data_IF_065755303565
#
_entry.id   IF_065755303565
#
_cell.length_a   1.000
_cell.length_b   1.000
_cell.length_c   1.000
_cell.angle_alpha   90.00
_cell.angle_beta   90.00
_cell.angle_gamma   90.00
#
_symmetry.space_group_name_H-M   'P 1'
#
loop_
_entity.id
_entity.type
_entity.pdbx_description
1 polymer ?
#
# COMPACT_ATOMS: atom_id res chain seq x y z
N UNK A 1 -0.55 2.06 -30.51
CA UNK A 1 -0.57 3.57 -30.96
C UNK A 1 -1.48 3.84 -31.72
N UNK A 2 -2.11 3.49 -32.52
CA UNK A 2 -3.13 4.52 -33.21
C UNK A 2 -4.95 4.28 -32.52
N UNK A 3 -5.17 3.59 -31.28
CA UNK A 3 -5.76 3.78 -30.27
C UNK A 3 -5.89 4.92 -29.32
N UNK A 4 -4.68 5.11 -28.91
CA UNK A 4 -4.62 5.88 -27.76
C UNK A 4 -3.94 7.55 -28.15
N UNK A 5 -3.98 7.84 -29.89
CA UNK A 5 -3.94 8.83 -30.27
C UNK A 5 -5.19 8.99 -31.20
N UNK A 6 -6.25 8.21 -31.22
CA UNK A 6 -7.97 8.32 -31.12
C UNK A 6 -8.60 9.22 -30.11
N UNK A 7 -7.80 8.49 -29.12
CA UNK A 7 -8.68 8.67 -27.42
C UNK A 7 -7.87 10.14 -27.24
N UNK A 8 -6.55 10.81 -27.70
CA UNK A 8 -6.25 12.00 -27.46
C UNK A 8 -7.16 12.91 -28.56
N UNK A 9 -6.94 12.52 -29.68
CA UNK A 9 -8.03 13.86 -30.85
C UNK A 9 -9.33 13.83 -29.97
N UNK A 10 -9.97 12.80 -29.62
CA UNK A 10 -11.51 12.77 -29.02
C UNK A 10 -11.59 13.58 -27.95
N UNK A 11 -10.82 13.33 -27.16
CA UNK A 11 -10.68 14.39 -26.34
C UNK A 11 -10.58 15.84 -26.05
N UNK A 12 -9.76 15.87 -26.70
CA UNK A 12 -9.79 17.24 -27.40
C UNK A 12 -10.46 18.12 -27.90
N UNK A 13 -11.29 17.68 -29.07
CA UNK A 13 -12.32 17.27 -29.43
C UNK A 13 -13.83 17.85 -28.46
N UNK A 14 -13.72 16.64 -27.58
CA UNK A 14 -14.95 16.82 -26.76
C UNK A 14 -14.82 16.90 -25.20
N UNK A 15 -13.95 17.94 -25.22
CA UNK A 15 -13.77 18.35 -23.58
C UNK A 15 -14.12 17.94 -22.57
N UNK A 16 -15.38 18.32 -22.72
CA UNK A 16 -16.76 18.61 -21.48
C UNK A 16 -17.40 17.22 -21.54
N UNK A 17 -17.29 16.37 -22.64
CA UNK A 17 -17.93 15.13 -22.31
C UNK A 17 -17.68 13.89 -21.61
N UNK A 18 -18.14 13.02 -20.50
CA UNK A 18 -17.64 12.71 -19.38
C UNK A 18 -16.80 11.65 -19.82
N UNK A 19 -16.03 11.10 -19.24
CA UNK A 19 -14.87 10.24 -20.14
C UNK A 19 -15.63 8.54 -19.64
N UNK A 20 -16.37 8.33 -19.44
CA UNK A 20 -17.89 7.33 -19.18
C UNK A 20 -18.60 7.20 -20.56
N UNK A 21 -18.23 8.60 -21.35
CA UNK A 21 -19.47 8.66 -22.74
C UNK A 21 -18.43 9.26 -23.76
N UNK A 22 -17.33 9.30 -23.30
CA UNK A 22 -16.06 8.92 -24.87
C UNK A 22 -16.25 8.06 -25.70
N UNK A 23 -16.97 7.75 -26.91
CA UNK A 23 -17.32 6.83 -28.02
C UNK A 23 -15.78 7.12 -29.36
N UNK A 24 -14.99 6.21 -30.03
CA UNK A 24 -14.47 6.54 -31.01
C UNK A 24 -15.59 6.26 -32.39
N UNK A 25 -15.34 6.80 -33.08
CA UNK A 25 -15.95 7.00 -34.81
C UNK A 25 -16.98 7.99 -34.96
N UNK A 26 -17.62 8.59 -33.92
CA UNK A 26 -18.35 9.67 -34.19
C UNK A 26 -17.84 11.01 -34.63
N UNK A 27 -17.98 11.00 -35.89
CA UNK A 27 -17.67 12.62 -36.41
C UNK A 27 -18.67 13.60 -35.91
N UNK A 28 -18.44 14.33 -35.69
CA UNK A 28 -19.10 15.90 -35.90
C UNK A 28 -20.14 15.77 -36.93
N UNK A 29 -20.48 15.40 -38.31
CA UNK A 29 -21.20 15.31 -39.19
C UNK A 29 -21.94 13.92 -38.81
N UNK A 30 -23.36 14.47 -39.34
CA UNK A 30 -24.34 13.48 -38.67
C UNK A 30 -24.24 11.96 -39.24
N UNK A 31 -23.31 11.75 -39.56
CA UNK A 31 -23.12 10.36 -40.66
C UNK A 31 -23.00 9.19 -39.57
N UNK A 32 -24.23 8.44 -39.59
CA UNK A 32 -24.01 7.21 -38.66
C UNK A 32 -22.95 6.25 -38.96
N UNK A 33 -21.87 6.56 -38.23
CA UNK A 33 -20.80 5.37 -38.65
C UNK A 33 -21.19 4.59 -36.64
N UNK A 34 -20.50 3.42 -37.22
CA UNK A 34 -21.16 2.66 -35.54
C UNK A 34 -20.02 2.92 -34.89
N UNK A 35 -20.68 3.76 -33.77
CA UNK A 35 -20.06 4.31 -32.39
C UNK A 35 -19.17 3.03 -31.81
N UNK A 36 -17.93 3.22 -30.89
CA UNK A 36 -17.83 1.71 -30.18
C UNK A 36 -17.14 2.80 -28.84
N UNK A 37 -17.84 1.99 -27.41
CA UNK A 37 -17.12 2.55 -25.92
C UNK A 37 -15.95 2.63 -26.27
N UNK A 38 -14.81 3.22 -25.84
CA UNK A 38 -13.54 3.10 -26.07
C UNK A 38 -12.88 1.86 -25.49
N UNK A 39 -13.60 1.79 -24.13
CA UNK A 39 -13.62 0.32 -23.28
C UNK A 39 -13.68 -1.04 -24.08
N UNK A 40 -14.59 -0.84 -25.59
CA UNK A 40 -14.54 -2.29 -26.03
C UNK A 40 -13.64 -2.66 -27.00
N UNK A 41 -12.63 -1.27 -27.74
CA UNK A 41 -11.30 -1.30 -28.58
C UNK A 41 -9.88 -1.45 -27.90
N UNK A 42 -10.13 -1.25 -26.59
CA UNK A 42 -8.73 -1.70 -26.28
C UNK A 42 -9.06 -2.69 -24.50
N UNK A 43 -8.11 -3.62 -24.30
CA UNK A 43 -8.60 -4.00 -22.64
C UNK A 43 -7.86 -3.25 -21.96
N UNK A 44 -7.10 -2.48 -21.92
CA UNK A 44 -6.06 -1.52 -21.43
C UNK A 44 -7.05 0.00 -20.57
N UNK A 45 -7.86 -0.16 -21.49
CA UNK A 45 -9.08 0.89 -21.66
C UNK A 45 -10.13 0.74 -20.96
N UNK A 46 -10.77 -0.62 -20.48
CA UNK A 46 -11.69 -1.02 -19.71
C UNK A 46 -11.18 -0.33 -18.49
N UNK A 47 -10.84 0.33 -17.96
CA UNK A 47 -10.63 0.56 -16.76
C UNK A 47 -10.62 2.20 -16.78
N UNK A 48 -11.54 2.79 -16.14
CA UNK A 48 -12.25 4.03 -16.35
C UNK A 48 -11.46 4.64 -15.42
N UNK A 49 -10.77 4.81 -14.57
CA UNK A 49 -9.58 5.70 -13.93
C UNK A 49 -8.38 5.32 -14.68
N UNK A 50 -8.61 4.57 -15.41
CA UNK A 50 -7.27 4.68 -16.35
C UNK A 50 -7.66 6.15 -17.72
N UNK A 51 -8.93 6.02 -18.42
CA UNK A 51 -9.95 6.80 -19.12
C UNK A 51 -9.82 8.03 -18.48
N UNK A 52 -9.92 8.35 -17.05
CA UNK A 52 -10.24 9.95 -16.49
C UNK A 52 -8.50 10.20 -16.69
N UNK A 53 -7.56 9.70 -15.83
CA UNK A 53 -6.30 9.67 -16.13
C UNK A 53 -6.03 10.52 -17.31
N UNK A 54 -6.00 9.47 -18.57
CA UNK A 54 -5.49 9.94 -19.70
C UNK A 54 -5.95 11.45 -20.33
N UNK A 55 -7.49 11.25 -19.91
CA UNK A 55 -8.03 12.64 -20.34
C UNK A 55 -7.49 13.78 -19.19
N UNK A 56 -7.23 14.16 -18.31
CA UNK A 56 -7.09 14.52 -17.47
C UNK A 56 -5.68 15.27 -17.86
N UNK A 57 -4.50 14.07 -18.47
CA UNK A 57 -3.75 14.71 -18.79
C UNK A 57 -3.33 14.94 -20.28
N UNK A 58 -4.60 14.87 -21.19
CA UNK A 58 -4.65 15.37 -22.50
C UNK A 58 -4.80 16.82 -22.42
N UNK A 59 -6.05 16.66 -21.48
CA UNK A 59 -6.30 18.65 -21.33
C UNK A 59 -5.52 19.35 -21.05
N UNK A 60 -4.99 19.25 -20.24
CA UNK A 60 -3.72 19.92 -19.29
C UNK A 60 -2.78 20.20 -20.44
N UNK A 61 -2.27 18.99 -21.00
CA UNK A 61 -1.13 19.59 -21.76
C UNK A 61 -1.35 20.38 -22.99
N UNK A 62 -2.89 20.73 -22.98
CA UNK A 62 -3.44 21.46 -24.37
C UNK A 62 -3.90 22.71 -23.93
N UNK A 63 -3.59 22.88 -22.14
CA UNK A 63 -4.33 24.53 -21.24
C UNK A 63 -6.11 24.25 -21.40
N UNK A 64 -6.73 22.94 -21.85
CA UNK A 64 -7.72 22.83 -21.67
C UNK A 64 -8.39 22.63 -20.51
N UNK A 65 -8.16 22.20 -19.08
CA UNK A 65 -7.94 21.97 -17.88
C UNK A 65 -7.60 23.22 -16.96
N UNK A 66 -8.37 24.49 -17.54
CA UNK A 66 -7.64 25.47 -16.24
C UNK A 66 -8.54 25.51 -15.01
N UNK A 67 -8.17 25.70 -14.39
CA UNK A 67 -8.36 25.99 -12.99
C UNK A 67 -9.05 27.26 -12.93
N UNK A 68 -10.06 27.85 -12.43
CA UNK A 68 -10.41 28.75 -12.71
C UNK A 68 -9.54 29.53 -11.38
N UNK A 69 -8.75 31.35 -11.29
CA UNK A 69 -8.20 31.88 -10.24
C UNK A 69 -8.64 31.68 -9.07
N UNK A 70 -10.34 31.67 -8.83
CA UNK A 70 -10.89 31.37 -7.49
C UNK A 70 -10.65 30.32 -7.11
N UNK A 71 -10.83 28.97 -7.60
CA UNK A 71 -10.87 27.84 -7.15
C UNK A 71 -9.34 27.42 -7.07
N UNK A 72 -8.02 28.08 -7.77
CA UNK A 72 -6.51 28.06 -7.30
C UNK A 72 -6.38 28.93 -6.12
N UNK A 73 -6.70 29.55 -6.32
CA UNK A 73 -6.56 30.43 -4.47
C UNK A 73 -7.27 29.90 -3.55
N UNK A 74 -8.46 29.56 -3.65
CA UNK A 74 -9.47 28.50 -2.69
C UNK A 74 -8.56 27.53 -2.34
N UNK A 75 -8.01 26.62 -3.04
CA UNK A 75 -7.36 25.48 -2.95
C UNK A 75 -6.21 25.71 -1.72
N UNK A 76 -4.74 26.74 -2.61
CA UNK A 76 -4.33 27.08 -2.05
C UNK A 76 -4.24 27.63 -0.76
N UNK A 77 -5.68 28.46 -0.10
CA UNK A 77 -6.01 29.14 1.04
C UNK A 77 -5.94 28.02 1.88
N UNK A 78 -6.85 26.92 1.54
CA UNK A 78 -7.19 25.56 2.27
C UNK A 78 -5.76 25.02 2.44
N UNK A 79 -4.92 24.65 1.53
CA UNK A 79 -3.55 24.10 1.83
C UNK A 79 -2.73 25.11 3.22
N UNK A 80 -2.83 26.04 3.20
CA UNK A 80 -2.38 27.46 3.77
C UNK A 80 -2.62 27.25 4.91
N UNK A 81 -3.85 26.88 5.44
CA UNK A 81 -4.72 27.10 6.79
C UNK A 81 -3.92 25.59 7.43
N UNK A 82 -4.14 24.60 6.60
CA UNK A 82 -3.86 23.57 6.91
C UNK A 82 -2.73 23.09 7.50
N UNK A 83 -1.14 23.53 6.73
CA UNK A 83 0.24 23.88 7.43
C UNK A 83 0.08 24.52 8.00
N UNK A 84 -0.82 25.97 8.77
CA UNK A 84 -0.88 26.82 9.67
C UNK A 84 -1.20 25.62 10.89
N UNK A 85 -1.97 24.93 10.96
CA UNK A 85 -2.89 23.85 11.78
C UNK A 85 -1.48 22.80 12.12
N UNK A 86 -0.69 22.24 11.06
CA UNK A 86 -0.06 21.10 11.15
C UNK A 86 1.27 21.73 10.43
N UNK A 87 2.28 22.40 11.02
CA UNK A 87 3.39 22.83 10.58
C UNK A 87 4.31 21.74 10.50
N UNK A 88 4.77 21.52 9.35
CA UNK A 88 5.90 20.86 8.77
C UNK A 88 5.71 19.17 8.73
N UNK A 89 4.15 19.15 8.21
CA UNK A 89 3.58 17.51 8.01
C UNK A 89 3.58 17.25 6.77
N UNK A 90 3.22 18.67 6.04
CA UNK A 90 3.38 18.21 4.50
C UNK A 90 5.65 18.63 4.30
N UNK A 91 5.62 17.45 3.29
CA UNK A 91 7.13 17.50 2.92
C UNK A 91 7.28 17.81 1.56
N UNK A 92 6.30 17.59 0.06
CA UNK A 92 6.55 17.93 -0.72
C UNK A 92 5.05 17.68 -1.57
N UNK A 93 4.37 18.53 -2.54
CA UNK A 93 3.56 18.40 -3.16
C UNK A 93 3.85 18.79 -4.56
N UNK A 94 3.39 17.97 -5.46
CA UNK A 94 3.71 17.36 -6.87
C UNK A 94 2.14 17.19 -7.21
N UNK A 95 1.40 18.57 -7.20
CA UNK A 95 0.27 18.54 -7.60
C UNK A 95 -0.23 18.69 -9.29
N UNK A 96 0.55 19.11 -10.26
CA UNK A 96 0.60 19.19 -11.47
C UNK A 96 1.99 18.96 -12.26
N UNK A 97 2.18 18.38 -12.93
CA UNK A 97 1.90 17.32 -13.80
C UNK A 97 1.60 16.59 -13.20
N UNK A 98 0.88 14.79 -13.50
CA UNK A 98 0.98 13.74 -13.36
C UNK A 98 2.58 13.20 -13.35
N UNK A 99 3.21 12.13 -12.63
CA UNK A 99 2.00 12.22 -11.10
C UNK A 99 1.65 12.22 -10.07
N UNK A 100 0.89 12.74 -9.70
CA UNK A 100 0.34 13.55 -8.76
C UNK A 100 1.10 12.94 -7.34
N UNK A 101 1.68 13.33 -6.13
CA UNK A 101 2.23 12.96 -5.17
C UNK A 101 2.10 13.98 -4.46
N UNK A 102 1.37 13.74 -3.53
CA UNK A 102 1.53 14.77 -1.96
C UNK A 102 1.75 14.28 -0.69
N UNK A 103 3.06 13.90 -0.40
CA UNK A 103 3.38 13.78 0.99
C UNK A 103 3.49 13.99 1.77
N UNK A 104 3.68 13.53 2.92
CA UNK A 104 3.59 14.01 4.67
C UNK A 104 4.08 12.84 5.23
N UNK A 105 4.33 13.67 6.78
CA UNK A 105 4.47 12.75 8.02
C UNK A 105 4.45 13.85 9.15
N UNK A 106 4.11 13.12 10.58
CA UNK A 106 4.33 13.61 12.00
C UNK A 106 5.69 13.73 12.05
N UNK A 107 6.70 15.39 12.27
CA UNK A 107 7.59 15.61 12.44
C UNK A 107 8.69 14.90 13.33
N UNK A 108 7.47 14.55 14.57
CA UNK A 108 8.28 14.47 15.63
C UNK A 108 8.37 12.40 15.32
N UNK A 109 7.22 11.69 14.74
CA UNK A 109 7.38 10.28 14.54
C UNK A 109 8.52 10.34 13.69
N UNK A 110 8.68 10.93 12.26
CA UNK A 110 9.84 11.15 11.76
C UNK A 110 11.03 10.99 11.90
N UNK A 111 11.06 12.18 13.11
CA UNK A 111 12.52 12.25 13.74
C UNK A 111 13.11 11.31 14.57
N UNK A 112 12.27 10.54 15.58
CA UNK A 112 12.37 9.52 15.80
C UNK A 112 12.58 7.99 15.37
N UNK A 113 12.21 8.18 14.31
CA UNK A 113 11.92 6.45 13.09
C UNK A 113 13.53 6.02 13.30
N UNK A 114 13.19 5.29 13.98
CA UNK A 114 14.88 3.90 13.80
C UNK A 114 14.92 3.35 12.64
N UNK A 115 14.96 3.67 11.76
CA UNK A 115 15.19 3.18 10.17
C UNK A 115 16.37 2.25 9.56
N UNK A 116 17.32 2.32 10.88
CA UNK A 116 18.61 1.38 11.30
C UNK A 116 18.35 0.05 11.64
N UNK A 117 17.87 -0.18 12.64
CA UNK A 117 17.16 -1.23 13.05
C UNK A 117 15.69 -1.87 13.21
N UNK A 118 14.61 -1.41 12.49
CA UNK A 118 13.16 -1.85 12.45
C UNK A 118 12.59 -1.66 10.75
N UNK A 119 12.67 -2.84 10.29
CA UNK A 119 12.09 -2.71 9.00
C UNK A 119 10.89 -1.67 8.72
N UNK A 120 10.36 -1.33 8.04
CA UNK A 120 9.37 -0.44 7.26
C UNK A 120 8.52 -1.25 6.79
N UNK A 121 7.06 -1.18 6.58
CA UNK A 121 6.38 -1.50 6.26
C UNK A 121 5.22 -0.69 5.12
N UNK A 122 5.40 -0.77 3.84
CA UNK A 122 4.31 0.08 2.85
C UNK A 122 3.15 -0.64 2.35
N UNK A 123 2.07 -0.37 2.33
CA UNK A 123 1.18 -0.16 2.06
C UNK A 123 0.08 0.97 1.30
N UNK A 124 -1.02 0.05 0.40
CA UNK A 124 -2.04 0.81 -0.12
C UNK A 124 -3.27 0.71 0.27
N UNK A 125 -4.23 2.51 0.84
CA UNK A 125 -5.29 1.70 1.15
C UNK A 125 -6.11 2.63 0.36
N UNK A 126 -7.37 1.78 0.01
CA UNK A 126 -8.16 2.49 -1.17
C UNK A 126 -9.30 3.03 -0.19
N UNK A 127 -10.11 3.97 -0.92
CA UNK A 127 -11.23 4.30 -0.53
C UNK A 127 -11.17 5.96 0.73
N UNK A 128 -10.03 5.62 0.74
CA UNK A 128 -9.99 7.22 1.76
C UNK A 128 -10.60 8.83 1.31
N UNK A 129 -10.26 8.68 0.02
CA UNK A 129 -10.25 9.83 -0.89
C UNK A 129 -11.83 9.37 -1.68
N UNK A 130 -12.12 10.75 -2.43
CA UNK A 130 -12.83 10.72 -3.81
C UNK A 130 -12.43 9.70 -4.45
N UNK A 131 -12.94 9.12 -5.65
CA UNK A 131 -12.74 7.92 -6.25
C UNK A 131 -11.44 9.03 -7.20
N UNK A 132 -10.44 7.53 -7.69
CA UNK A 132 -9.55 8.15 -8.75
C UNK A 132 -8.29 8.53 -7.71
N UNK A 133 -8.37 8.84 -6.43
CA UNK A 133 -6.86 8.24 -5.40
C UNK A 133 -7.00 7.69 -4.37
N UNK A 134 -5.53 7.27 -3.59
CA UNK A 134 -4.84 6.32 -3.11
C UNK A 134 -4.13 6.71 -2.21
N UNK A 135 -3.98 5.98 -0.99
CA UNK A 135 -3.36 6.92 0.12
C UNK A 135 -2.35 5.86 0.69
N UNK A 136 -1.27 6.13 0.19
CA UNK A 136 0.23 4.99 0.23
C UNK A 136 0.66 5.65 1.93
N UNK A 137 0.88 4.60 2.87
CA UNK A 137 1.05 4.46 3.74
C UNK A 137 2.49 3.54 4.26
N UNK A 138 3.75 4.08 4.93
CA UNK A 138 4.98 3.39 5.13
C UNK A 138 4.70 3.31 6.66
N UNK A 139 4.88 2.66 7.16
CA UNK A 139 4.82 2.56 8.70
C UNK A 139 6.02 1.35 9.36
N UNK A 140 6.81 2.08 10.50
CA UNK A 140 7.68 1.43 11.11
C UNK A 140 6.98 0.92 13.15
N UNK A 141 7.56 -0.16 13.21
CA UNK A 141 7.65 -0.32 14.63
C UNK A 141 7.97 0.89 16.03
N UNK A 142 7.18 1.53 16.81
CA UNK A 142 8.30 2.27 17.62
C UNK A 142 8.32 1.90 18.79
N UNK A 143 9.08 1.03 19.37
CA UNK A 143 9.16 0.41 20.68
C UNK A 143 8.41 1.05 21.89
N UNK A 144 9.06 2.54 22.37
CA UNK A 144 8.49 3.51 22.81
C UNK A 144 7.00 3.15 22.80
N UNK A 145 6.55 3.52 22.11
CA UNK A 145 4.86 3.29 21.38
C UNK A 145 4.13 2.02 21.36
N UNK A 146 5.44 0.85 21.74
CA UNK A 146 5.04 -0.31 21.86
C UNK A 146 3.66 -0.67 20.15
N UNK A 147 4.05 -0.09 19.41
CA UNK A 147 3.02 -0.18 18.31
C UNK A 147 3.67 0.31 17.12
N UNK A 148 2.89 -0.36 15.60
CA UNK A 148 3.43 0.81 14.42
C UNK A 148 2.72 2.19 14.11
N UNK A 149 3.71 2.52 14.05
CA UNK A 149 3.39 4.12 13.41
C UNK A 149 3.57 4.38 12.06
N UNK A 150 2.67 5.45 11.31
CA UNK A 150 2.98 5.98 10.35
C UNK A 150 4.20 6.96 10.87
N UNK A 151 4.93 6.83 9.62
CA UNK A 151 6.09 7.63 9.55
C UNK A 151 6.22 8.43 8.57
N UNK A 152 5.95 7.82 7.22
CA UNK A 152 5.40 8.84 5.75
C UNK A 152 4.19 8.54 5.10
N UNK A 153 3.26 9.06 4.70
CA UNK A 153 2.19 9.29 3.54
C UNK A 153 2.08 9.66 2.41
N UNK A 154 1.30 9.38 1.46
CA UNK A 154 1.24 10.14 0.34
C UNK A 154 -0.04 9.91 -0.75
N UNK A 155 -0.66 10.87 -1.13
CA UNK A 155 -1.93 10.85 -1.72
C UNK A 155 -1.32 10.78 -3.40
N UNK A 156 -1.65 9.50 -3.87
CA UNK A 156 -1.10 9.18 -5.09
C UNK A 156 -2.99 9.32 -6.11
N UNK A 157 -2.53 9.79 -7.27
CA UNK A 157 -3.71 9.66 -8.65
C UNK A 157 -3.71 8.13 -9.16
N UNK A 158 -2.79 8.04 -8.77
CA UNK A 158 -2.50 6.46 -9.24
C UNK A 158 -2.06 5.49 -8.67
N UNK A 159 -1.39 4.16 -9.20
CA UNK A 159 -0.81 2.66 -8.82
C UNK A 159 0.35 2.49 -9.64
N UNK A 160 0.42 3.35 -10.45
CA UNK A 160 1.50 2.75 -11.14
C UNK A 160 3.15 2.80 -10.88
N UNK A 161 3.84 2.13 -11.85
CA UNK A 161 5.28 2.58 -11.46
C UNK A 161 5.94 4.38 -11.15
N UNK A 162 5.36 4.85 -11.79
CA UNK A 162 5.88 6.36 -12.01
C UNK A 162 5.13 7.03 -10.53
N UNK A 163 3.79 6.47 -10.67
CA UNK A 163 3.07 7.26 -9.08
C UNK A 163 3.81 6.70 -7.99
N UNK A 164 4.31 5.21 -7.73
CA UNK A 164 5.16 4.83 -6.68
C UNK A 164 6.41 5.36 -6.75
N UNK A 165 6.96 5.92 -8.09
CA UNK A 165 8.42 6.37 -8.17
C UNK A 165 8.54 7.58 -7.08
N UNK A 166 7.48 8.31 -7.48
CA UNK A 166 7.15 9.79 -7.25
C UNK A 166 7.12 9.43 -5.82
N UNK A 167 5.96 8.31 -4.83
CA UNK A 167 6.84 8.14 -4.05
C UNK A 167 7.88 8.30 -2.90
N UNK A 168 8.04 7.04 -3.20
CA UNK A 168 9.63 6.85 -3.05
C UNK A 168 10.60 7.47 -2.91
N UNK A 169 10.92 8.54 -4.06
CA UNK A 169 11.54 9.64 -4.09
C UNK A 169 11.40 10.40 -3.00
N UNK A 170 10.63 11.04 -2.87
CA UNK A 170 9.78 11.75 -1.92
C UNK A 170 10.09 11.20 -0.91
N UNK A 171 10.57 10.06 0.07
CA UNK A 171 10.17 9.46 0.80
C UNK A 171 11.70 9.62 1.26
N UNK A 172 12.92 8.85 -0.12
CA UNK A 172 14.36 8.99 0.04
C UNK A 172 14.83 10.30 0.61
N UNK A 173 13.73 11.32 -0.18
CA UNK A 173 14.33 12.75 -0.18
C UNK A 173 13.92 13.41 1.14
N UNK A 174 13.24 13.03 2.07
CA UNK A 174 12.73 12.98 3.44
C UNK A 174 13.28 12.67 4.62
N UNK A 175 14.05 11.80 4.13
CA UNK A 175 14.70 10.90 5.06
C UNK A 175 16.68 10.76 4.46
N UNK A 176 17.72 11.07 5.51
CA UNK A 176 18.85 11.78 5.12
C UNK A 176 19.42 9.60 4.82
N UNK A 177 18.63 8.95 4.30
CA UNK A 177 19.40 7.65 4.28
C UNK A 177 20.66 7.35 3.27
N UNK A 178 21.69 7.07 3.65
CA UNK A 178 22.84 6.54 3.37
C UNK A 178 23.27 5.29 2.94
N UNK A 179 23.36 5.01 1.87
CA UNK A 179 23.71 3.25 0.95
C UNK A 179 25.01 3.34 0.59
N UNK A 180 25.84 2.66 1.08
CA UNK A 180 27.32 3.21 1.34
C UNK A 180 27.67 3.00 -0.47
N UNK A 181 28.66 3.93 -0.35
CA UNK A 181 29.93 3.06 -1.23
C UNK A 181 31.26 2.55 -0.98
N UNK A 182 31.61 1.23 -1.63
CA UNK A 182 33.04 0.18 -1.18
C UNK A 182 33.97 1.18 0.43
N UNK A 183 33.61 -0.28 0.58
CA UNK A 183 34.98 -0.81 1.72
C UNK A 183 34.88 -0.03 3.29
N UNK A 184 34.60 -1.22 4.33
CA UNK A 184 34.53 -0.69 5.70
C UNK A 184 33.24 -0.31 6.05
N UNK A 185 32.34 -1.61 6.32
CA UNK A 185 31.44 -0.72 7.41
C UNK A 185 30.02 0.05 7.48
N UNK A 186 30.57 1.02 5.83
CA UNK A 186 29.14 1.87 6.44
C UNK A 186 27.68 1.78 6.86
N UNK A 187 27.54 2.23 8.03
CA UNK A 187 26.31 1.81 8.64
C UNK A 187 25.07 3.07 7.67
N UNK A 188 24.19 1.31 7.11
CA UNK A 188 23.37 2.16 6.44
C UNK A 188 22.21 2.43 7.27
N UNK A 189 21.79 3.77 7.52
CA UNK A 189 20.39 3.94 8.40
C UNK A 189 19.14 3.19 7.44
N UNK A 190 19.10 2.13 7.05
CA UNK A 190 17.96 1.30 5.96
C UNK A 190 18.10 -0.10 6.41
N UNK A 191 17.04 -0.65 7.55
CA UNK A 191 16.66 -1.91 7.94
C UNK A 191 16.46 -2.77 6.55
N UNK A 192 15.87 -2.35 5.78
CA UNK A 192 14.53 -3.02 4.85
C UNK A 192 13.35 -2.45 4.97
N UNK A 193 12.67 -2.32 3.40
CA UNK A 193 11.23 -2.06 3.44
C UNK A 193 10.39 -3.28 2.50
N UNK A 194 9.09 -3.40 3.74
CA UNK A 194 8.38 -4.95 3.05
C UNK A 194 7.60 -4.05 2.22
N UNK A 195 6.97 -4.47 1.07
CA UNK A 195 6.09 -4.14 0.57
C UNK A 195 5.18 -5.23 0.02
N UNK A 196 3.72 -4.90 0.10
CA UNK A 196 2.75 -6.02 -1.11
C UNK A 196 3.77 -6.34 -2.55
N UNK A 197 3.95 -7.16 -2.94
CA UNK A 197 4.19 -7.82 -3.81
C UNK A 197 4.10 -7.36 -5.10
N UNK A 198 3.05 -6.22 -5.71
CA UNK A 198 2.66 -5.57 -6.75
C UNK A 198 3.74 -5.22 -7.28
N UNK A 199 4.20 -5.82 -8.89
CA UNK A 199 4.80 -5.35 -9.42
C UNK A 199 5.54 -3.70 -9.41
N UNK A 200 4.28 -3.15 -9.77
CA UNK A 200 4.55 -1.43 -10.03
C UNK A 200 5.02 -0.95 -8.71
N UNK A 201 4.91 -1.36 -7.44
CA UNK A 201 5.65 -1.06 -5.73
C UNK A 201 6.87 -1.07 -6.09
N UNK A 202 7.24 -2.40 -6.72
CA UNK A 202 8.48 -3.10 -6.93
C UNK A 202 9.19 -1.95 -7.57
N UNK A 203 9.00 -1.98 -9.13
CA UNK A 203 9.43 -0.98 -9.68
C UNK A 203 9.73 0.32 -9.62
N UNK A 204 8.52 0.65 -9.06
CA UNK A 204 8.63 2.16 -8.35
C UNK A 204 10.19 2.01 -7.73
N UNK A 205 9.97 1.69 -6.33
CA UNK A 205 10.85 1.84 -5.36
C UNK A 205 12.02 1.78 -5.82
N UNK A 206 12.53 0.42 -6.94
CA UNK A 206 13.88 0.31 -7.96
C UNK A 206 14.39 1.81 -8.38
N UNK A 207 13.12 2.25 -9.31
CA UNK A 207 13.01 3.56 -10.30
C UNK A 207 13.75 4.51 -9.08
N UNK A 208 13.08 4.72 -7.43
CA UNK A 208 13.48 5.70 -6.85
C UNK A 208 14.60 6.04 -6.17
N UNK A 209 15.50 4.52 -6.05
CA UNK A 209 16.37 4.34 -4.98
C UNK A 209 17.99 4.37 -6.76
N UNK A 210 17.50 4.37 -7.56
CA UNK A 210 18.60 4.08 -9.29
C UNK A 210 18.60 5.86 -8.93
N UNK A 211 17.61 6.21 -8.85
CA UNK A 211 17.65 7.88 -9.03
C UNK A 211 18.30 8.89 -7.89
N UNK A 212 18.21 8.24 -7.01
CA UNK A 212 18.62 8.82 -5.45
C UNK A 212 20.02 8.48 -5.33
N UNK A 213 20.40 7.17 -5.78
CA UNK A 213 21.39 6.61 -5.36
C UNK A 213 22.16 6.15 -6.08
N UNK A 214 22.43 6.92 -7.77
CA UNK A 214 23.08 6.51 -8.71
C UNK A 214 24.77 5.54 -8.51
N UNK A 215 25.68 6.33 -7.41
CA UNK A 215 26.63 5.88 -7.06
C UNK A 215 26.65 4.58 -5.84
N UNK A 216 25.34 3.88 -5.66
CA UNK A 216 25.38 2.94 -4.50
C UNK A 216 26.08 1.58 -5.42
N UNK A 217 26.80 0.74 -4.76
CA UNK A 217 27.07 -0.80 -4.94
C UNK A 217 25.68 -1.35 -5.09
N UNK A 218 24.92 -1.09 -3.54
CA UNK A 218 24.03 -1.94 -2.86
C UNK A 218 22.63 -1.73 -4.49
N UNK A 219 22.46 -3.34 -4.65
CA UNK A 219 21.33 -3.48 -5.72
C UNK A 219 20.64 -2.64 -5.01
N UNK A 220 19.34 -2.23 -4.98
CA UNK A 220 18.12 -2.08 -4.54
C UNK A 220 16.65 -2.84 -4.47
N UNK A 221 17.35 -4.20 -5.35
CA UNK A 221 16.77 -5.63 -5.22
C UNK A 221 16.61 -5.97 -3.96
N UNK A 222 17.99 -5.72 -3.29
CA UNK A 222 18.30 -6.69 -2.22
C UNK A 222 17.79 -5.64 -0.73
N UNK A 223 17.84 -4.43 -0.88
CA UNK A 223 16.72 -3.57 0.07
C UNK A 223 15.35 -4.02 0.23
N UNK A 224 14.94 -4.78 -0.64
CA UNK A 224 13.67 -5.59 -0.44
C UNK A 224 13.64 -6.80 0.26
N UNK A 225 13.34 -6.82 1.12
CA UNK A 225 12.88 -8.26 1.95
C UNK A 225 12.28 -9.23 1.37
N UNK A 226 12.76 -10.14 1.48
CA UNK A 226 12.07 -11.40 0.98
C UNK A 226 12.59 -12.44 2.06
N UNK A 227 11.67 -13.23 2.42
CA UNK A 227 11.76 -14.17 3.59
C UNK A 227 13.17 -15.02 3.32
N UNK A 228 13.92 -14.81 2.89
CA UNK A 228 14.83 -16.12 2.41
C UNK A 228 15.38 -16.82 3.21
N UNK A 229 15.42 -17.08 4.16
CA UNK A 229 15.52 -18.00 5.31
C UNK A 229 14.38 -19.10 5.49
N UNK A 230 13.23 -18.73 4.84
CA UNK A 230 12.03 -20.24 5.10
C UNK A 230 12.20 -20.96 3.28
N UNK A 231 12.09 -19.69 2.47
CA UNK A 231 12.24 -20.16 1.14
C UNK A 231 13.84 -19.71 0.57
N UNK A 232 15.07 -20.98 0.10
CA UNK A 232 15.78 -20.51 -0.36
C UNK A 232 16.12 -19.76 -1.70
N UNK A 233 17.04 -18.92 -2.12
CA UNK A 233 17.25 -18.18 -3.01
C UNK A 233 17.27 -18.93 -4.32
N UNK A 234 16.60 -18.90 -5.59
CA UNK A 234 16.57 -20.15 -6.98
C UNK A 234 15.65 -20.99 -6.37
N UNK A 235 15.27 -21.03 -5.13
CA UNK A 235 13.93 -22.60 -4.91
C UNK A 235 12.46 -22.00 -4.88
N UNK A 236 12.12 -20.53 -5.32
CA UNK A 236 10.62 -20.23 -5.09
C UNK A 236 9.75 -20.91 -5.92
N UNK A 237 10.32 -21.53 -7.27
CA UNK A 237 9.48 -21.59 -8.32
C UNK A 237 8.71 -22.88 -7.81
N UNK A 238 9.75 -24.05 -7.47
CA UNK A 238 9.45 -25.37 -7.06
C UNK A 238 8.37 -25.19 -5.40
N UNK A 239 8.43 -24.06 -4.57
CA UNK A 239 8.14 -23.82 -3.73
C UNK A 239 6.67 -23.51 -4.13
N UNK A 240 6.62 -22.25 -4.87
CA UNK A 240 5.43 -21.78 -5.41
C UNK A 240 4.18 -22.96 -6.23
N UNK A 241 4.74 -23.89 -6.94
CA UNK A 241 4.27 -24.48 -7.62
C UNK A 241 3.28 -26.10 -6.56
N UNK A 242 4.37 -26.11 -5.28
CA UNK A 242 3.91 -27.11 -4.56
C UNK A 242 2.88 -26.72 -3.94
N UNK A 243 2.63 -24.95 -3.64
CA UNK A 243 1.23 -24.34 -2.45
C UNK A 243 0.49 -24.45 -3.52
N UNK A 244 0.32 -24.35 -5.12
CA UNK A 244 -0.51 -24.22 -5.48
C UNK A 244 -1.31 -25.66 -5.64
N UNK A 245 -0.66 -27.01 -5.82
CA UNK A 245 -0.77 -28.11 -5.79
C UNK A 245 -1.38 -28.24 -4.44
N UNK A 246 -1.26 -27.70 -3.44
CA UNK A 246 -1.63 -27.48 -2.17
C UNK A 246 -2.73 -27.29 -2.07
N UNK A 247 -3.16 -26.34 -2.51
CA UNK A 247 -4.34 -25.33 -2.61
C UNK A 247 -5.44 -25.57 -3.42
N UNK A 248 -5.56 -26.02 -4.80
CA UNK A 248 -6.20 -26.86 -6.04
C UNK A 248 -6.37 -28.30 -5.66
N UNK A 249 -5.60 -28.66 -4.82
CA UNK A 249 -6.17 -30.61 -4.60
C UNK A 249 -7.06 -30.98 -5.11
N UNK A 250 -7.16 -31.75 -5.73
CA UNK A 250 -8.64 -32.49 -6.12
C UNK A 250 -8.97 -33.54 -4.96
N UNK A 251 -8.46 -33.65 -4.02
CA UNK A 251 -8.83 -34.65 -3.22
C UNK A 251 -7.65 -34.69 -2.22
N UNK A 252 -7.93 -35.22 -0.81
CA UNK A 252 -6.78 -35.24 0.37
C UNK A 252 -5.77 -36.33 0.30
N UNK A 253 -5.82 -36.81 -1.12
CA UNK A 253 -4.17 -37.48 -1.10
C UNK A 253 -3.49 -36.59 -1.75
N UNK A 254 -3.64 -35.95 -2.74
CA UNK A 254 -2.86 -35.23 -3.34
C UNK A 254 -2.62 -33.52 -2.88
N UNK A 255 -3.45 -33.15 -1.64
CA UNK A 255 -3.32 -32.23 -0.95
C UNK A 255 -2.19 -32.71 -0.13
N UNK A 256 -2.09 -33.75 0.39
CA UNK A 256 -1.11 -34.26 2.10
C UNK A 256 0.04 -34.55 0.87
N UNK A 257 -0.22 -35.30 -0.37
CA UNK A 257 1.35 -35.14 -1.32
C UNK A 257 2.12 -33.84 -1.29
N UNK A 258 1.44 -32.75 -1.69
CA UNK A 258 2.19 -31.89 -1.95
C UNK A 258 2.41 -30.54 -0.55
N UNK A 259 1.92 -31.26 1.17
CA UNK A 259 2.23 -30.62 2.24
C UNK A 259 3.47 -31.14 2.37
N UNK A 260 3.79 -32.80 2.33
CA UNK A 260 4.96 -33.92 2.46
C UNK A 260 6.17 -32.87 1.24
N UNK A 261 6.02 -32.72 0.48
CA UNK A 261 7.01 -32.17 -0.41
C UNK A 261 7.65 -30.57 -0.28
N UNK A 262 6.50 -29.68 0.03
CA UNK A 262 6.70 -28.49 0.88
C UNK A 262 7.74 -29.00 1.85
N UNK A 263 6.87 -29.42 3.23
CA UNK A 263 7.55 -29.88 4.22
C UNK A 263 8.93 -30.54 4.29
N UNK A 264 9.35 -31.57 3.45
CA UNK A 264 10.84 -31.95 2.74
C UNK A 264 12.08 -30.82 2.19
N UNK A 265 11.31 -30.22 1.05
CA UNK A 265 12.00 -29.23 0.44
C UNK A 265 12.15 -28.17 1.26
N UNK A 266 11.18 -27.77 1.75
CA UNK A 266 11.53 -26.86 2.55
C UNK A 266 11.39 -26.82 4.42
N UNK A 267 12.48 -27.46 4.95
CA UNK A 267 12.22 -28.15 6.36
C UNK A 267 11.76 -26.85 7.48
N UNK A 268 12.32 -25.18 6.94
CA UNK A 268 12.10 -24.29 7.92
C UNK A 268 10.81 -23.91 7.87
N UNK A 269 9.69 -24.26 7.03
CA UNK A 269 8.49 -23.84 6.40
C UNK A 269 7.82 -24.52 7.42
N UNK A 270 7.67 -25.84 7.34
CA UNK A 270 7.28 -26.95 8.43
C UNK A 270 6.48 -26.39 9.67
N UNK A 271 6.83 -25.33 10.13
CA UNK A 271 5.71 -24.95 11.69
C UNK A 271 4.51 -23.58 11.33
N UNK A 272 4.78 -23.13 10.11
CA UNK A 272 3.80 -22.58 9.40
C UNK A 272 3.46 -23.19 8.54
N UNK A 273 3.81 -24.43 7.60
CA UNK A 273 2.67 -25.31 7.36
C UNK A 273 2.10 -26.28 7.99
N UNK A 274 2.34 -26.83 9.16
CA UNK A 274 1.75 -27.25 10.24
C UNK A 274 0.40 -26.81 10.69
N UNK A 275 0.57 -25.41 11.00
CA UNK A 275 -0.46 -24.22 11.35
C UNK A 275 -1.60 -24.26 10.15
N UNK A 276 -1.45 -24.10 8.84
CA UNK A 276 -2.15 -23.99 7.82
C UNK A 276 -2.99 -25.06 7.47
N UNK A 277 -2.40 -26.25 8.15
CA UNK A 277 -2.46 -27.82 7.65
C UNK A 277 -3.33 -28.26 8.48
N UNK A 278 -3.38 -27.76 10.07
CA UNK A 278 -4.80 -27.98 11.03
C UNK A 278 -5.80 -28.32 10.29
N UNK A 279 -6.30 -29.29 10.64
CA UNK A 279 -7.67 -29.85 10.48
C UNK A 279 -8.85 -28.52 10.22
N UNK A 280 -8.99 -27.80 11.31
CA UNK A 280 -10.07 -26.32 11.35
C UNK A 280 -9.59 -25.37 10.49
N UNK A 281 -8.74 -25.08 10.29
CA UNK A 281 -8.21 -24.54 9.59
C UNK A 281 -7.97 -24.60 8.19
N UNK A 282 -7.03 -25.36 8.19
CA UNK A 282 -7.28 -26.56 6.72
C UNK A 282 -9.00 -26.62 6.13
N UNK A 283 -9.53 -26.82 6.91
CA UNK A 283 -10.90 -27.13 6.06
C UNK A 283 -11.64 -25.46 6.10
N UNK A 284 -10.85 -24.65 6.32
CA UNK A 284 -11.60 -23.20 5.57
C UNK A 284 -10.84 -22.98 4.60
N UNK A 285 -10.02 -23.34 4.31
CA UNK A 285 -8.56 -22.86 3.07
C UNK A 285 -8.73 -23.90 2.02
N UNK A 286 -8.70 -25.35 2.13
CA UNK A 286 -8.37 -26.10 1.01
C UNK A 286 -9.18 -26.99 0.76
N UNK A 287 -9.84 -26.65 -0.25
CA UNK A 287 -10.91 -27.35 -0.87
C UNK A 287 -11.18 -28.71 -0.75
N UNK A 288 -10.07 -29.69 -0.65
CA UNK A 288 -9.48 -31.33 0.02
C UNK A 288 -10.09 -31.09 1.00
N UNK A 289 -9.94 -30.60 2.02
CA UNK A 289 -10.07 -30.73 3.55
C UNK A 289 -11.10 -30.32 4.33
N UNK A 290 -12.15 -29.17 3.56
CA UNK A 290 -13.26 -28.92 3.89
C UNK A 290 -14.69 -29.42 4.70
N UNK A 291 -14.73 -29.02 5.90
CA UNK A 291 -15.94 -29.64 6.37
C UNK A 291 -17.06 -28.53 7.11
N UNK A 292 -17.13 -27.46 6.29
CA UNK A 292 -17.90 -26.39 6.88
C UNK A 292 -18.76 -26.66 5.51
N UNK A 293 -20.46 -26.37 6.29
CA UNK A 293 -21.53 -26.05 5.89
C UNK A 293 -21.65 -25.09 4.71
N UNK A 294 -21.84 -24.71 3.51
CA UNK A 294 -21.59 -24.09 2.34
C UNK A 294 -21.78 -22.47 2.96
N UNK A 295 -22.89 -21.98 4.40
CA UNK A 295 -23.03 -21.10 4.64
C UNK A 295 -21.70 -20.02 5.54
N UNK A 296 -20.75 -20.50 6.05
CA UNK A 296 -19.58 -20.05 6.55
C UNK A 296 -18.25 -19.83 5.65
N UNK A 297 -18.27 -20.62 4.56
CA UNK A 297 -17.03 -20.14 4.00
C UNK A 297 -16.90 -18.74 3.45
N UNK A 298 -17.82 -17.62 4.01
CA UNK A 298 -17.77 -16.02 3.76
C UNK A 298 -17.78 -15.22 5.10
N UNK A 299 -17.03 -15.58 5.90
CA UNK A 299 -16.81 -14.78 6.81
C UNK A 299 -15.66 -13.75 7.13
N UNK A 300 -16.01 -12.59 7.84
CA UNK A 300 -14.85 -11.65 7.43
C UNK A 300 -13.17 -11.41 8.39
N UNK A 301 -13.24 -12.45 9.03
CA UNK A 301 -12.20 -12.81 10.18
C UNK A 301 -11.02 -13.77 10.00
N UNK A 302 -10.34 -13.57 8.80
CA UNK A 302 -9.02 -14.40 8.32
C UNK A 302 -7.52 -14.41 7.93
N UNK A 303 -7.53 -13.19 8.14
CA UNK A 303 -5.65 -12.95 7.73
C UNK A 303 -5.03 -11.25 8.20
N UNK A 304 -3.87 -10.81 8.44
CA UNK A 304 -3.49 -9.42 8.15
C UNK A 304 -3.01 -8.51 9.20
N UNK A 305 -3.03 -8.75 10.53
CA UNK A 305 -3.65 -7.82 11.49
C UNK A 305 -2.54 -6.30 11.67
N UNK A 306 -1.18 -6.53 11.10
CA UNK A 306 -0.55 -5.23 11.66
C UNK A 306 -1.15 -4.31 10.57
N UNK A 307 -0.60 -3.98 9.66
CA UNK A 307 -1.20 -3.07 8.11
C UNK A 307 -2.89 -3.08 7.91
N UNK A 308 -3.38 -4.48 8.76
CA UNK A 308 -4.83 -4.18 8.53
C UNK A 308 -5.23 -3.48 10.05
N UNK A 309 -4.45 -3.44 11.07
CA UNK A 309 -4.85 -2.72 12.22
C UNK A 309 -5.16 -1.13 12.23
N UNK A 310 -3.40 -0.64 11.61
CA UNK A 310 -3.56 0.57 10.92
C UNK A 310 -4.52 0.70 10.01
N UNK A 311 -5.03 0.03 8.77
CA UNK A 311 -5.94 0.26 7.99
C UNK A 311 -7.31 0.47 8.95
N UNK A 312 -7.34 -0.61 9.58
CA UNK A 312 -8.89 -0.29 10.04
C UNK A 312 -8.94 0.90 11.04
N UNK A 313 -8.17 1.18 11.84
CA UNK A 313 -7.64 2.88 12.33
C UNK A 313 -7.39 3.82 11.71
N UNK A 314 -7.30 4.18 10.01
CA UNK A 314 -7.14 5.07 9.41
C UNK A 314 -9.01 4.76 8.98
N UNK A 315 -9.45 3.32 8.11
CA UNK A 315 -10.64 3.67 8.19
C UNK A 315 -11.56 3.85 8.90
N UNK A 316 -11.81 3.71 10.74
CA UNK A 316 -12.50 4.30 11.17
C UNK A 316 -12.71 6.01 11.86
N UNK A 317 -11.64 6.27 11.08
CA UNK A 317 -11.26 8.19 11.49
C UNK A 317 -11.50 8.66 10.36
N UNK A 318 -11.19 7.97 8.61
CA UNK A 318 -11.53 8.65 7.61
C UNK A 318 -12.90 8.11 7.25
N UNK A 319 -13.84 9.58 7.27
CA UNK A 319 -14.82 9.37 6.05
C UNK A 319 -14.41 9.19 4.99
N UNK A 320 -15.03 8.36 4.27
CA UNK A 320 -14.85 7.77 3.15
C UNK A 320 -15.22 8.74 1.53
N UNK A 321 -14.24 8.95 0.63
CA UNK A 321 -14.85 9.76 -0.43
C UNK A 321 -15.38 11.14 0.04
N UNK A 322 -14.04 11.54 1.33
CA UNK A 322 -14.35 12.68 1.04
C UNK A 322 -13.25 13.62 0.30
N UNK A 323 -13.42 14.84 -0.32
CA UNK A 323 -12.38 15.89 -0.81
C UNK A 323 -11.16 15.38 0.05
N UNK A 324 -9.94 15.88 -0.65
CA UNK A 324 -8.24 15.51 -0.33
C UNK A 324 -7.90 16.50 1.17
N UNK A 325 -8.57 17.68 0.92
CA UNK A 325 -8.21 18.75 1.90
C UNK A 325 -8.96 18.18 3.37
N UNK A 326 -10.08 17.90 2.56
CA UNK A 326 -11.51 17.54 4.41
C UNK A 326 -10.40 16.20 4.83
N UNK A 327 -10.04 15.30 3.80
CA UNK A 327 -9.05 13.63 4.58
C UNK A 327 -8.24 13.99 5.06
N UNK A 328 -7.03 14.79 4.46
CA UNK A 328 -6.23 15.06 5.16
C UNK A 328 -5.89 15.89 6.60
N UNK A 329 -6.82 16.82 7.01
CA UNK A 329 -6.99 17.10 8.17
C UNK A 329 -7.51 16.14 8.82
N UNK A 330 -8.53 14.98 8.78
CA UNK A 330 -8.57 13.46 9.56
C UNK A 330 -7.74 12.55 9.20
N UNK A 331 -6.74 12.84 8.46
CA UNK A 331 -5.32 11.82 9.07
C UNK A 331 -4.06 12.92 9.75
N UNK A 332 -4.34 14.11 9.25
CA UNK A 332 -3.27 15.01 10.23
C UNK A 332 -3.48 14.78 11.67
N UNK A 333 -4.65 14.74 11.77
CA UNK A 333 -5.31 14.95 13.35
C UNK A 333 -4.78 13.60 14.12
N UNK A 334 -4.95 12.15 13.37
CA UNK A 334 -4.62 11.32 13.62
C UNK A 334 -3.10 11.01 13.88
N UNK A 335 -2.03 11.68 13.19
CA UNK A 335 -0.86 11.50 12.95
C UNK A 335 -0.30 12.25 14.32
N UNK A 336 -0.83 13.27 14.50
CA UNK A 336 -0.78 14.25 15.27
C UNK A 336 -1.02 13.71 16.99
N UNK A 337 -2.25 13.06 17.01
CA UNK A 337 -2.23 12.22 18.22
C UNK A 337 -1.20 10.97 18.44
N UNK A 338 -0.67 10.53 17.44
CA UNK A 338 0.51 9.93 17.40
C UNK A 338 1.68 10.35 18.05
N UNK A 339 2.11 11.32 17.29
CA UNK A 339 3.12 12.41 18.29
C UNK A 339 2.91 12.98 19.41
N UNK A 340 1.71 13.36 19.61
CA UNK A 340 1.82 13.77 21.30
C UNK A 340 1.79 12.18 22.04
N UNK A 341 1.34 11.07 21.90
CA UNK A 341 1.56 10.25 22.45
C UNK A 341 2.98 9.57 22.55
N UNK A 342 3.91 9.98 21.77
CA UNK A 342 5.37 9.73 21.90
C UNK A 342 5.65 10.70 22.36
N UNK A 343 6.03 11.79 22.51
CA UNK A 343 6.42 12.54 23.72
C UNK A 343 5.69 12.77 24.88
N UNK A 344 4.76 12.05 24.94
CA UNK A 344 3.84 11.73 26.46
C UNK A 344 5.19 10.79 26.91
N UNK A 345 5.21 9.72 26.15
CA UNK A 345 6.38 8.43 26.05
C UNK A 345 7.65 9.17 26.72
N UNK A 346 8.10 9.99 25.90
CA UNK A 346 9.37 10.42 25.89
C UNK A 346 9.42 11.37 27.32
N UNK A 347 8.66 11.77 27.92
CA UNK A 347 8.22 12.57 29.16
C UNK A 347 7.79 11.43 30.59
N UNK A 348 7.02 10.64 30.31
CA UNK A 348 7.14 9.65 31.61
C UNK A 348 7.25 8.36 31.53
N UNK A 349 7.93 7.72 30.85
CA UNK A 349 8.43 6.28 30.73
C UNK A 349 7.53 5.59 30.28
N UNK A 350 6.45 5.27 29.47
CA UNK A 350 5.30 4.83 29.20
C UNK A 350 3.92 5.49 28.97
N UNK A 351 3.00 5.22 28.11
CA UNK A 351 1.64 5.11 27.55
C UNK A 351 1.30 3.99 28.06
N UNK A 352 0.26 4.09 28.82
CA UNK A 352 -0.07 2.54 28.60
C UNK A 352 -1.94 2.75 28.25
N UNK A 353 -1.71 1.98 26.62
CA UNK A 353 -2.80 1.67 25.95
C UNK A 353 -3.97 1.11 26.40
N UNK A 354 -3.89 0.54 27.75
CA UNK A 354 -5.14 -0.16 28.53
C UNK A 354 -6.28 0.64 29.26
N UNK A 355 -5.68 1.81 29.32
CA UNK A 355 -7.11 2.53 30.23
C UNK A 355 -8.19 2.62 29.57
N UNK A 356 -9.14 2.32 30.06
CA UNK A 356 -10.64 1.96 29.92
C UNK A 356 -11.07 3.40 29.88
N UNK A 357 -11.40 3.52 28.93
CA UNK A 357 -12.12 5.09 28.49
C UNK A 357 -13.82 4.14 29.05
N UNK A 358 -13.79 4.78 30.11
CA UNK A 358 -15.22 5.03 30.87
C UNK A 358 -16.55 5.72 30.39
N UNK A 359 -16.56 4.74 29.04
CA UNK A 359 -18.10 5.34 28.35
C UNK A 359 -19.13 4.03 28.63
N UNK A 360 -20.46 3.79 29.31
CA UNK A 360 -21.09 2.35 29.21
C UNK A 360 -20.98 1.87 27.90
N UNK A 361 -20.21 0.92 27.90
CA UNK A 361 -20.04 -0.22 27.18
C UNK A 361 -21.45 -0.73 26.88
N UNK A 362 -21.70 -0.96 25.86
CA UNK A 362 -23.18 -1.83 25.40
C UNK A 362 -22.48 -3.12 25.54
N UNK A 363 -22.99 -3.69 26.36
CA UNK A 363 -22.90 -5.36 26.33
C UNK A 363 -23.01 -5.95 25.17
N UNK A 364 -21.89 -6.48 24.24
CA UNK A 364 -21.65 -7.28 23.40
C UNK A 364 -20.97 -8.94 23.89
N UNK A 365 -21.99 -9.54 23.48
CA UNK A 365 -21.73 -10.96 23.80
C UNK A 365 -20.33 -11.09 23.25
N UNK A 366 -19.27 -12.32 23.92
CA UNK A 366 -17.82 -12.49 23.74
C UNK A 366 -17.89 -13.69 23.12
N UNK A 367 -16.87 -13.15 22.22
CA UNK A 367 -16.02 -14.11 21.49
C UNK A 367 -14.57 -13.57 20.85
N UNK A 368 -13.41 -13.79 21.27
CA UNK A 368 -12.34 -13.55 21.22
C UNK A 368 -11.59 -14.64 19.86
N UNK A 369 -10.76 -14.20 18.91
CA UNK A 369 -10.37 -15.06 18.39
C UNK A 369 -9.18 -13.75 17.38
N UNK A 370 -7.69 -13.39 17.73
CA UNK A 370 -6.70 -12.92 17.21
C UNK A 370 -6.59 -13.01 16.20
N UNK A 371 -6.86 -13.87 15.33
CA UNK A 371 -6.45 -13.43 13.88
C UNK A 371 -5.04 -13.50 13.39
N UNK A 372 -3.90 -14.01 14.13
CA UNK A 372 -2.79 -14.21 14.12
C UNK A 372 -2.13 -15.46 13.77
N UNK A 373 -1.57 -15.68 12.28
CA UNK A 373 -0.51 -16.78 12.31
C UNK A 373 0.56 -16.67 13.58
N UNK A 374 0.85 -17.75 14.23
CA UNK A 374 1.89 -17.36 15.27
C UNK A 374 3.09 -16.89 14.69
N UNK A 375 3.41 -15.70 15.48
CA UNK A 375 5.01 -15.64 15.29
C UNK A 375 6.15 -16.39 15.86
N UNK A 376 6.61 -17.40 14.70
CA UNK A 376 7.79 -18.26 15.66
C UNK A 376 8.82 -18.56 15.27
N UNK A 377 9.45 -17.18 14.49
CA UNK A 377 11.00 -16.89 14.02
C UNK A 377 11.91 -17.07 14.73
N UNK A 378 11.68 -17.31 16.20
CA UNK A 378 12.65 -17.57 17.22
C UNK A 378 13.21 -18.95 17.54
N UNK A 379 11.15 -19.75 17.74
CA UNK A 379 11.47 -21.41 17.65
C UNK A 379 11.57 -22.28 16.18
N UNK A 380 11.79 -21.08 15.43
CA UNK A 380 12.12 -22.22 13.66
C UNK A 380 13.95 -21.51 13.66
N UNK A 381 14.77 -20.86 14.28
CA UNK A 381 15.97 -20.29 14.11
C UNK A 381 16.61 -20.71 15.56
N UNK A 382 16.12 -20.58 16.68
CA UNK A 382 17.30 -20.72 17.92
C UNK A 382 17.16 -22.72 17.95
N UNK A 383 18.23 -23.12 17.38
CA UNK A 383 18.94 -24.12 17.75
C UNK A 383 19.84 -24.85 16.42
N UNK A 384 21.03 -23.79 15.89
CA UNK A 384 22.00 -24.70 15.73
C UNK A 384 22.64 -25.49 17.06
N UNK A 385 22.69 -26.96 17.23
CA UNK A 385 23.91 -27.70 16.96
C UNK A 385 23.89 -28.92 16.35
#
# INVERSE_FOLDING_TARGET
METLDKVEERVLEFPGEKSYALKIGTSAIRVQKPSRPISSIDKNLRNIGTIKRLRRNYLMKNDQLTLTQASFETIHSEFKELQKEFPGYIKASNIIPSPMCITFGAPGIMYYADFKTNPMLTDVMYSCFTKDYYLCTTNIYFEALGKFAVVFQGVLDGLSKDDFKAYFLSFFTSFDFVFGSSDADIDMNFSGLVMDYSQAQRQGFIMASEDKFPDSNIAPQTLLEGNHAIVPPGRNVDFIDYTDQMYNAAGEKSYNWAVQQIHNDYPNVKKWLNWWTHDEIAGMIFKSKGWLKDELQNHPCRTSNGVESLHRNLYCIVEKKKPVIETLHQIFSYLHSSELDLEFVDASGRVDYNRKKTGKQRQMKKFFNDGRAPDMTKTLLDHHN
#
